data_IF_515417005410
#
_entry.id   IF_515417005410
#
_cell.length_a   1.000
_cell.length_b   1.000
_cell.length_c   1.000
_cell.angle_alpha   90.00
_cell.angle_beta   90.00
_cell.angle_gamma   90.00
#
_symmetry.space_group_name_H-M   'P 1'
#
loop_
_entity.id
_entity.type
_entity.pdbx_description
1 polymer ?
#
# COMPACT_ATOMS: atom_id res chain seq x y z
N UNK A 1 83.63 -24.84 34.11
CA UNK A 1 83.37 -23.52 34.68
C UNK A 1 83.46 -23.35 33.06
N UNK A 2 82.45 -21.93 32.64
CA UNK A 2 82.47 -21.14 31.85
C UNK A 2 82.34 -22.43 30.08
N UNK A 3 81.88 -22.57 29.51
CA UNK A 3 80.79 -21.04 28.50
C UNK A 3 79.54 -21.33 28.40
N UNK A 4 78.17 -20.85 29.14
CA UNK A 4 77.44 -20.47 28.63
C UNK A 4 77.61 -19.09 27.55
N UNK A 5 77.14 -18.70 26.63
CA UNK A 5 76.38 -17.40 25.61
C UNK A 5 76.67 -17.46 24.00
N UNK A 6 75.75 -18.32 23.47
CA UNK A 6 75.31 -18.04 22.26
C UNK A 6 73.60 -18.90 22.03
N UNK A 7 73.04 -18.98 22.93
CA UNK A 7 71.70 -19.42 23.09
C UNK A 7 70.74 -18.74 23.16
N UNK A 8 70.63 -17.33 23.17
CA UNK A 8 69.41 -16.59 24.07
C UNK A 8 68.92 -15.60 23.10
N UNK A 9 69.63 -14.77 21.90
CA UNK A 9 69.53 -13.90 21.16
C UNK A 9 68.38 -14.38 19.86
N UNK A 10 67.73 -15.17 20.36
CA UNK A 10 66.80 -15.93 18.59
C UNK A 10 65.43 -16.26 19.30
N UNK A 11 64.87 -15.26 20.01
CA UNK A 11 63.78 -15.95 20.83
C UNK A 11 63.01 -15.00 22.02
N UNK A 12 62.77 -13.42 21.18
CA UNK A 12 62.12 -12.03 21.53
C UNK A 12 61.73 -11.36 20.27
N UNK A 13 61.17 -12.41 19.09
CA UNK A 13 60.32 -11.45 18.02
C UNK A 13 58.98 -11.89 17.91
N UNK A 14 58.50 -12.21 18.73
CA UNK A 14 57.36 -12.78 18.04
C UNK A 14 56.06 -12.61 18.83
N UNK A 15 56.33 -11.58 19.87
CA UNK A 15 55.39 -10.90 20.61
C UNK A 15 55.09 -9.07 20.47
N UNK A 16 55.24 -9.21 19.09
CA UNK A 16 54.75 -7.72 18.16
C UNK A 16 53.81 -7.41 17.44
N UNK A 17 53.33 -8.66 17.86
CA UNK A 17 51.67 -8.13 16.65
C UNK A 17 50.56 -8.49 17.08
N UNK A 18 49.90 -7.42 18.27
CA UNK A 18 48.72 -7.77 18.32
C UNK A 18 48.38 -5.98 17.55
N UNK A 19 48.11 -6.44 16.49
CA UNK A 19 47.26 -5.33 15.25
C UNK A 19 46.63 -4.35 16.25
N UNK A 20 46.55 -3.37 16.43
CA UNK A 20 46.05 -2.47 16.87
C UNK A 20 45.15 -2.12 15.76
N UNK A 21 43.87 -2.20 15.92
CA UNK A 21 42.28 -1.95 15.41
C UNK A 21 42.53 -0.12 15.04
N UNK A 22 42.21 -0.30 13.54
CA UNK A 22 42.67 1.12 13.33
C UNK A 22 41.12 1.99 13.85
N UNK A 23 41.31 3.40 14.31
CA UNK A 23 40.36 3.51 14.88
C UNK A 23 39.44 3.84 13.13
N UNK A 24 39.92 4.09 12.23
CA UNK A 24 39.19 4.14 10.74
C UNK A 24 38.04 3.05 10.67
N UNK A 25 38.21 1.91 10.88
CA UNK A 25 37.36 0.70 11.14
C UNK A 25 36.10 1.40 11.70
N UNK A 26 36.17 2.12 12.69
CA UNK A 26 34.84 1.82 13.50
C UNK A 26 34.26 3.17 13.06
N UNK A 27 35.08 4.37 12.61
CA UNK A 27 34.51 5.23 11.92
C UNK A 27 33.70 4.66 10.57
N UNK A 28 33.97 4.06 9.76
CA UNK A 28 33.78 3.24 8.33
C UNK A 28 32.43 3.29 8.74
N UNK A 29 32.42 2.09 9.73
CA UNK A 29 31.40 1.17 10.09
C UNK A 29 30.27 2.48 10.95
N UNK A 30 30.63 2.77 11.69
CA UNK A 30 29.27 3.91 11.93
C UNK A 30 28.83 4.97 10.94
N UNK A 31 29.64 5.29 9.91
CA UNK A 31 28.92 6.32 8.69
C UNK A 31 27.78 4.98 7.87
N UNK A 32 28.34 3.57 7.68
CA UNK A 32 27.46 2.83 6.70
C UNK A 32 26.06 2.80 7.81
N UNK A 33 25.83 2.78 9.12
CA UNK A 33 25.08 2.50 9.94
C UNK A 33 23.77 3.64 9.54
N UNK A 34 24.67 4.79 9.50
CA UNK A 34 23.97 5.98 9.12
C UNK A 34 23.39 6.27 7.84
N UNK A 35 24.38 5.14 6.88
CA UNK A 35 24.11 5.97 5.30
C UNK A 35 22.64 4.54 5.52
N UNK A 36 23.01 3.72 5.85
CA UNK A 36 21.17 2.46 5.84
C UNK A 36 20.17 3.11 6.03
N UNK A 37 20.23 3.72 7.54
CA UNK A 37 19.05 4.57 7.96
C UNK A 37 18.43 5.51 7.17
N UNK A 38 19.78 6.42 6.53
CA UNK A 38 18.57 7.25 5.68
C UNK A 38 18.46 6.84 4.19
N UNK A 39 18.96 5.40 3.83
CA UNK A 39 18.47 4.89 2.97
C UNK A 39 17.15 4.64 3.05
N UNK A 40 16.56 3.65 4.69
CA UNK A 40 15.64 2.90 4.70
C UNK A 40 14.70 3.83 4.96
N UNK A 41 14.92 5.45 5.39
CA UNK A 41 13.79 6.76 5.23
C UNK A 41 13.41 7.18 4.15
N UNK A 42 14.64 7.13 3.13
CA UNK A 42 14.01 7.55 1.52
C UNK A 42 12.97 6.36 1.37
N UNK A 43 13.68 5.22 1.23
CA UNK A 43 12.67 3.90 0.61
C UNK A 43 11.35 4.19 0.97
N UNK A 44 11.10 4.19 2.44
CA UNK A 44 9.89 4.57 3.08
C UNK A 44 8.68 5.64 2.64
N UNK A 45 9.64 6.92 2.27
CA UNK A 45 9.14 8.06 1.59
C UNK A 45 8.60 7.57 0.73
N UNK A 46 9.68 7.07 -0.47
CA UNK A 46 9.22 6.72 -1.56
C UNK A 46 8.00 6.14 -1.74
N UNK A 47 7.51 4.97 -1.05
CA UNK A 47 6.52 4.34 -0.59
C UNK A 47 5.31 4.68 -0.17
N UNK A 48 5.18 5.71 0.68
CA UNK A 48 4.36 6.14 1.33
C UNK A 48 3.86 6.97 0.06
N UNK A 49 4.82 8.51 -0.52
CA UNK A 49 4.21 9.10 -1.85
C UNK A 49 3.58 8.56 -3.21
N UNK A 50 3.86 7.18 -3.15
CA UNK A 50 3.54 6.57 -4.70
C UNK A 50 2.02 6.02 -4.21
N UNK A 51 2.00 5.61 -2.87
CA UNK A 51 0.23 5.05 -2.12
C UNK A 51 -0.44 5.67 -2.24
N UNK A 52 0.07 7.25 -1.62
CA UNK A 52 -0.79 8.05 -1.47
C UNK A 52 -1.55 8.91 -2.52
N UNK A 53 -0.25 8.94 -3.71
CA UNK A 53 -1.19 9.68 -5.07
C UNK A 53 -1.76 8.16 -5.46
N UNK A 54 -1.94 6.89 -5.23
CA UNK A 54 -2.81 5.88 -5.86
C UNK A 54 -4.19 5.69 -4.77
N UNK A 55 -4.07 6.32 -3.58
CA UNK A 55 -5.33 6.52 -3.06
C UNK A 55 -6.15 7.53 -3.22
N UNK A 56 -5.53 8.43 -3.97
CA UNK A 56 -5.93 9.97 -4.35
C UNK A 56 -6.24 9.73 -5.61
N UNK A 57 -5.77 9.09 -6.75
CA UNK A 57 -6.59 8.51 -7.82
C UNK A 57 -7.55 7.49 -7.86
N UNK A 58 -7.49 6.46 -7.15
CA UNK A 58 -8.74 5.64 -6.70
C UNK A 58 -9.90 6.67 -6.08
N UNK A 59 -9.87 7.67 -5.53
CA UNK A 59 -10.63 8.35 -4.94
C UNK A 59 -11.49 9.19 -5.91
N UNK A 60 -10.52 9.89 -6.83
CA UNK A 60 -10.61 10.66 -7.59
C UNK A 60 -11.83 9.93 -8.10
N UNK A 61 -11.34 8.96 -9.30
CA UNK A 61 -12.39 8.03 -9.70
C UNK A 61 -13.52 7.56 -9.53
N UNK A 62 -13.56 7.46 -8.19
CA UNK A 62 -15.37 6.86 -7.35
C UNK A 62 -15.92 7.96 -7.30
N UNK A 63 -15.80 9.36 -7.06
CA UNK A 63 -16.46 10.62 -6.98
C UNK A 63 -16.17 10.89 -8.22
N UNK A 64 -16.17 10.90 -9.23
CA UNK A 64 -16.01 11.59 -10.34
C UNK A 64 -16.32 10.71 -11.73
N UNK A 65 -16.27 9.96 -11.57
CA UNK A 65 -16.55 8.38 -13.08
C UNK A 65 -17.62 7.53 -12.60
N UNK A 66 -17.77 6.73 -11.36
CA UNK A 66 -18.16 5.70 -10.83
C UNK A 66 -19.42 6.21 -10.29
N UNK A 67 -19.62 7.18 -9.05
CA UNK A 67 -20.87 7.67 -8.42
C UNK A 67 -21.56 8.24 -9.63
N UNK A 68 -20.98 9.16 -10.38
CA UNK A 68 -21.85 9.85 -11.27
C UNK A 68 -23.02 8.94 -12.04
N UNK A 69 -21.94 7.63 -12.55
CA UNK A 69 -22.64 6.91 -13.68
C UNK A 69 -23.49 5.56 -12.96
N UNK A 70 -22.92 5.17 -11.64
CA UNK A 70 -24.04 4.56 -10.84
C UNK A 70 -25.38 5.01 -10.58
N UNK A 71 -25.19 6.43 -10.01
CA UNK A 71 -26.67 7.43 -10.15
C UNK A 71 -26.89 7.85 -11.36
N UNK A 72 -26.57 7.50 -12.24
CA UNK A 72 -27.48 7.34 -13.81
C UNK A 72 -28.21 6.52 -13.78
N UNK A 73 -27.51 5.39 -13.69
CA UNK A 73 -28.03 3.94 -13.90
C UNK A 73 -28.85 3.62 -13.30
N UNK A 74 -28.89 3.84 -11.83
CA UNK A 74 -29.95 3.68 -10.89
C UNK A 74 -31.39 5.06 -10.88
N UNK A 75 -30.87 5.91 -11.62
CA UNK A 75 -32.54 6.70 -12.37
C UNK A 75 -32.81 6.08 -13.48
N UNK A 76 -32.16 5.70 -14.09
CA UNK A 76 -32.25 4.78 -15.34
C UNK A 76 -33.62 3.48 -14.81
N UNK A 77 -32.88 2.46 -13.75
CA UNK A 77 -33.74 2.04 -13.54
C UNK A 77 -35.34 2.30 -12.77
N UNK A 78 -35.00 3.07 -12.11
CA UNK A 78 -36.04 3.70 -11.25
C UNK A 78 -37.35 4.09 -12.50
N UNK A 79 -36.86 4.79 -13.43
CA UNK A 79 -37.46 5.28 -14.31
C UNK A 79 -38.23 4.22 -15.11
N UNK A 80 -37.80 3.40 -15.34
CA UNK A 80 -38.03 1.75 -15.88
C UNK A 80 -39.39 0.93 -14.77
N UNK A 81 -39.42 0.93 -13.54
CA UNK A 81 -40.04 1.23 -12.30
C UNK A 81 -41.19 1.81 -12.51
N UNK A 82 -41.36 3.14 -12.91
CA UNK A 82 -41.94 4.55 -13.02
C UNK A 82 -42.98 4.18 -14.22
N UNK A 83 -42.42 3.58 -15.44
CA UNK A 83 -42.97 3.58 -16.28
C UNK A 83 -43.97 2.08 -16.63
N UNK A 84 -43.44 1.08 -15.41
CA UNK A 84 -44.26 -0.02 -15.44
C UNK A 84 -45.37 -0.20 -14.30
N UNK A 85 -46.42 -0.24 -14.81
CA UNK A 85 -47.79 -0.27 -13.89
C UNK A 85 -47.89 -1.34 -12.51
N UNK A 86 -47.30 -2.46 -12.70
CA UNK A 86 -46.76 -3.54 -11.62
C UNK A 86 -46.09 -2.72 -11.00
N UNK A 87 -45.29 -2.04 -11.25
CA UNK A 87 -43.47 -1.81 -10.05
C UNK A 87 -44.14 0.20 -9.95
N UNK A 88 -44.94 0.56 -10.30
CA UNK A 88 -44.93 1.88 -10.61
C UNK A 88 -44.80 2.80 -8.88
N UNK A 89 -45.52 1.98 -7.97
CA UNK A 89 -45.51 2.46 -6.45
C UNK A 89 -44.53 1.91 -5.74
N UNK A 90 -42.85 1.62 -6.25
CA UNK A 90 -42.04 1.15 -5.91
C UNK A 90 -40.98 2.12 -6.79
N UNK A 91 -41.28 3.30 -7.36
CA UNK A 91 -40.25 4.41 -7.85
C UNK A 91 -40.36 5.46 -7.14
N UNK A 92 -39.02 5.76 -6.70
CA UNK A 92 -39.41 7.45 -6.20
C UNK A 92 -40.14 8.39 -6.89
N UNK A 93 -39.49 8.13 -8.39
CA UNK A 93 -40.00 9.31 -9.41
C UNK A 93 -41.57 9.46 -9.03
N UNK A 94 -42.15 7.99 -8.99
CA UNK A 94 -43.69 8.27 -8.90
C UNK A 94 -43.85 8.70 -7.88
N UNK A 95 -43.35 8.65 -6.49
CA UNK A 95 -43.50 9.18 -5.10
C UNK A 95 -43.07 10.87 -5.26
N UNK A 96 -42.20 11.10 -5.78
CA UNK A 96 -41.56 12.60 -5.84
C UNK A 96 -42.94 13.34 -6.75
N UNK A 97 -43.68 13.04 -8.63
CA UNK A 97 -44.65 13.22 -9.31
C UNK A 97 -45.87 13.21 -8.08
N UNK A 98 -46.04 12.37 -7.31
CA UNK A 98 -47.41 12.37 -6.46
C UNK A 98 -47.35 13.38 -5.20
N UNK A 99 -46.38 13.49 -4.78
CA UNK A 99 -45.85 14.87 -3.52
C UNK A 99 -46.07 16.34 -4.23
N UNK A 100 -45.45 16.19 -5.42
CA UNK A 100 -45.36 17.45 -6.28
C UNK A 100 -45.87 18.23 -6.98
N UNK A 101 -46.71 17.18 -8.43
CA UNK A 101 -47.30 17.29 -9.14
C UNK A 101 -48.92 17.45 -9.63
N UNK A 102 -48.99 16.47 -8.73
CA UNK A 102 -50.42 16.33 -8.55
C UNK A 102 -51.14 16.78 -7.19
N UNK A 103 -50.98 17.47 -6.92
CA UNK A 103 -51.16 18.01 -5.50
C UNK A 103 -52.65 18.96 -5.50
N UNK A 104 -53.48 19.31 -7.22
CA UNK A 104 -54.00 20.24 -6.81
C UNK A 104 -55.85 19.44 -6.53
N UNK A 105 -56.08 18.37 -6.80
CA UNK A 105 -56.88 17.94 -5.99
C UNK A 105 -56.84 16.86 -4.51
N UNK A 106 -55.72 17.39 -3.81
CA UNK A 106 -55.22 16.70 -2.61
C UNK A 106 -55.39 17.83 -1.70
N UNK A 107 -56.05 16.97 -0.02
CA UNK A 107 -56.11 17.87 1.01
C UNK A 107 -54.85 18.16 1.60
N UNK A 108 -54.80 18.87 2.49
CA UNK A 108 -53.59 19.13 3.22
C UNK A 108 -53.02 17.79 3.68
N UNK A 109 -53.90 17.04 4.24
CA UNK A 109 -53.13 15.56 5.11
C UNK A 109 -52.68 14.87 3.97
N UNK A 110 -53.23 14.78 2.59
CA UNK A 110 -52.77 13.74 1.65
C UNK A 110 -51.76 14.23 1.02
N UNK A 111 -51.52 15.71 0.91
CA UNK A 111 -50.17 16.27 0.51
C UNK A 111 -49.09 16.17 1.11
N UNK A 112 -49.24 16.07 2.80
CA UNK A 112 -48.35 15.73 3.73
C UNK A 112 -48.15 14.26 3.46
N UNK A 113 -49.09 13.42 3.31
CA UNK A 113 -48.79 11.61 3.18
C UNK A 113 -47.75 11.35 2.40
N UNK A 114 -48.06 12.19 0.72
CA UNK A 114 -47.24 11.71 0.31
C UNK A 114 -46.03 12.51 -0.21
N UNK A 115 -45.86 13.44 0.52
CA UNK A 115 -44.28 14.10 0.94
C UNK A 115 -43.26 13.55 1.34
N UNK A 116 -43.93 12.81 2.49
CA UNK A 116 -43.30 11.97 3.91
C UNK A 116 -42.79 10.56 3.17
N UNK A 117 -44.12 9.90 1.85
CA UNK A 117 -43.55 8.68 1.10
C UNK A 117 -42.24 9.14 0.01
N UNK A 118 -42.49 10.30 -0.32
CA UNK A 118 -41.19 11.16 -1.25
C UNK A 118 -39.82 11.08 -0.76
N UNK A 119 -40.43 11.47 0.57
CA UNK A 119 -38.99 11.70 1.22
C UNK A 119 -38.25 10.75 1.59
N UNK A 120 -39.13 9.58 2.06
CA UNK A 120 -38.38 8.84 2.38
C UNK A 120 -38.08 7.77 1.45
N UNK A 121 -38.52 7.54 0.43
CA UNK A 121 -38.51 6.89 -0.62
C UNK A 121 -36.69 7.55 -1.51
N UNK A 122 -36.57 9.11 -1.29
CA UNK A 122 -35.68 9.36 -1.68
C UNK A 122 -34.24 9.29 -1.02
N UNK A 123 -34.92 9.32 0.21
CA UNK A 123 -33.85 8.15 1.23
C UNK A 123 -32.99 6.97 1.05
N UNK A 124 -33.90 6.06 0.93
CA UNK A 124 -33.52 4.71 0.42
C UNK A 124 -32.84 4.76 -0.50
N UNK A 125 -33.53 5.58 -1.52
CA UNK A 125 -32.46 5.56 -2.79
C UNK A 125 -31.09 6.46 -2.73
N UNK A 126 -30.92 7.44 -2.08
CA UNK A 126 -29.43 8.03 -1.88
C UNK A 126 -28.82 6.88 -0.62
N UNK A 127 -29.68 6.46 0.30
CA UNK A 127 -29.01 5.61 0.94
C UNK A 127 -28.51 3.84 0.25
N UNK A 128 -28.98 3.62 -0.36
CA UNK A 128 -28.68 2.00 -1.22
C UNK A 128 -27.49 2.74 -1.93
N UNK A 129 -27.61 4.00 -3.02
CA UNK A 129 -26.00 4.49 -3.84
C UNK A 129 -25.02 4.66 -3.02
N UNK A 130 -25.31 5.54 -1.63
CA UNK A 130 -23.72 5.46 -1.07
C UNK A 130 -23.39 4.22 -0.27
N UNK A 131 -24.27 3.28 0.03
CA UNK A 131 -23.93 2.46 0.19
C UNK A 131 -23.14 1.63 -0.59
N UNK A 132 -23.24 0.95 -1.81
CA UNK A 132 -23.31 1.15 -2.52
C UNK A 132 -21.22 1.74 -3.49
N UNK A 133 -21.42 3.29 -3.49
CA UNK A 133 -19.90 3.87 -3.19
C UNK A 133 -19.22 3.26 -2.22
N UNK A 134 -19.77 3.60 -1.11
CA UNK A 134 -18.82 3.01 -0.11
C UNK A 134 -18.10 2.02 0.11
N UNK A 135 -19.12 0.34 -0.25
CA UNK A 135 -18.28 -0.62 -0.94
C UNK A 135 -17.05 -0.57 -1.78
N UNK A 136 -17.37 -0.11 -2.61
CA UNK A 136 -16.59 -0.02 -4.14
C UNK A 136 -15.32 0.63 -3.56
N UNK A 137 -15.35 1.82 -3.16
CA UNK A 137 -14.30 2.71 -2.31
C UNK A 137 -13.27 1.75 -1.81
N UNK A 138 -14.14 1.25 -0.34
CA UNK A 138 -13.31 0.13 0.44
C UNK A 138 -12.40 -1.27 0.07
N UNK A 139 -13.10 -1.87 -1.63
CA UNK A 139 -12.83 -2.55 -2.14
C UNK A 139 -11.78 -3.06 -2.95
N UNK A 140 -11.33 -1.06 -3.54
CA UNK A 140 -10.45 -0.88 -4.00
C UNK A 140 -9.21 -0.59 -3.12
N UNK A 141 -9.42 0.45 -1.85
CA UNK A 141 -8.83 1.00 -1.19
C UNK A 141 -7.72 -0.08 -0.31
N UNK A 142 -8.67 -0.84 0.40
CA UNK A 142 -8.48 -1.89 1.24
C UNK A 142 -7.12 -2.96 0.55
N UNK A 143 -7.90 -3.57 -0.56
CA UNK A 143 -5.68 -4.18 -1.30
C UNK A 143 -4.89 -3.03 -1.27
N UNK A 144 -4.96 -2.21 -1.44
CA UNK A 144 -3.75 -1.31 -1.53
C UNK A 144 -3.17 -0.75 -0.21
N UNK A 145 -3.72 -0.13 0.54
CA UNK A 145 -3.64 -0.08 1.95
C UNK A 145 -2.73 -1.23 2.50
N UNK A 146 -3.36 -2.59 2.30
CA UNK A 146 -2.64 -3.61 2.73
C UNK A 146 -1.18 -3.81 1.96
N UNK A 147 -1.17 -3.73 1.03
CA UNK A 147 0.26 -4.02 -0.01
C UNK A 147 1.59 -2.45 0.36
N UNK A 148 0.55 -1.37 0.82
CA UNK A 148 1.53 -0.65 1.09
C UNK A 148 2.23 -0.61 2.60
N UNK A 149 1.18 -1.54 3.72
CA UNK A 149 1.78 -1.76 4.36
C UNK A 149 2.56 -2.91 4.51
N UNK A 150 2.50 -3.91 3.72
CA UNK A 150 3.13 -5.30 3.29
C UNK A 150 4.38 -4.50 3.03
N UNK A 151 4.44 -3.63 1.77
CA UNK A 151 5.96 -3.27 1.39
C UNK A 151 6.72 -2.26 2.50
N UNK A 152 6.16 -1.54 3.48
CA UNK A 152 6.80 -0.75 4.30
C UNK A 152 7.08 -1.93 5.78
N UNK A 153 6.60 -2.83 6.21
CA UNK A 153 7.33 -4.10 7.11
C UNK A 153 8.87 -4.35 6.11
N UNK A 154 8.18 -4.82 4.72
CA UNK A 154 9.27 -5.41 4.04
C UNK A 154 10.65 -4.71 4.38
N UNK A 155 10.47 -3.56 3.64
CA UNK A 155 11.48 -2.41 4.06
C UNK A 155 12.20 -2.52 5.49
N UNK A 156 11.14 -2.32 6.50
CA UNK A 156 11.15 -1.76 8.00
C UNK A 156 12.49 -2.72 8.24
N UNK A 157 11.86 -4.65 8.31
CA UNK A 157 12.44 -5.63 8.43
C UNK A 157 13.82 -5.58 8.11
N UNK A 158 14.10 -5.83 6.59
CA UNK A 158 15.42 -5.93 6.12
C UNK A 158 16.60 -4.83 6.71
N UNK A 159 15.87 -3.25 6.54
CA UNK A 159 16.93 -2.29 7.24
C UNK A 159 17.25 -2.85 8.74
N UNK A 160 15.99 -3.46 9.15
CA UNK A 160 16.44 -3.59 11.14
C UNK A 160 17.50 -4.57 11.07
N UNK A 161 17.42 -5.54 10.05
CA UNK A 161 18.57 -6.87 9.84
C UNK A 161 19.64 -6.30 9.76
N UNK A 162 19.82 -5.69 8.37
CA UNK A 162 21.16 -4.46 8.09
C UNK A 162 21.63 -3.83 9.40
N UNK A 163 20.89 -3.11 10.04
CA UNK A 163 21.22 -2.15 11.21
C UNK A 163 22.00 -3.24 11.98
N UNK A 164 21.31 -3.81 12.58
CA UNK A 164 21.80 -5.74 13.74
C UNK A 164 22.77 -5.78 13.39
N UNK A 165 22.96 -6.15 12.08
CA UNK A 165 24.15 -6.70 11.68
C UNK A 165 25.36 -5.78 11.86
N UNK A 166 25.61 -4.68 11.65
CA UNK A 166 26.31 -3.10 11.63
C UNK A 166 26.73 -3.09 12.72
N UNK A 167 26.01 -2.90 13.90
CA UNK A 167 25.64 -2.64 15.35
C UNK A 167 26.38 -3.91 15.76
N UNK A 168 26.48 -5.17 15.70
CA UNK A 168 27.36 -6.37 16.07
C UNK A 168 28.85 -6.43 15.69
N UNK A 169 28.79 -5.66 14.17
CA UNK A 169 30.18 -5.77 13.92
C UNK A 169 30.99 -4.71 14.63
N UNK A 170 30.02 -3.51 14.65
CA UNK A 170 30.93 -1.87 15.24
C UNK A 170 30.98 -2.71 16.67
N UNK A 171 30.24 -3.56 17.54
CA UNK A 171 30.29 -3.83 18.63
C UNK A 171 31.78 -5.01 19.06
N UNK A 172 32.05 -5.97 17.55
CA UNK A 172 32.97 -7.12 17.95
C UNK A 172 34.65 -5.99 17.34
N UNK A 173 34.54 -4.90 16.15
CA UNK A 173 35.41 -3.94 16.04
C UNK A 173 35.92 -3.19 17.46
N UNK A 174 34.82 -2.90 18.19
CA UNK A 174 35.12 -1.80 19.05
C UNK A 174 35.58 -3.07 20.71
N UNK A 175 35.05 -4.11 20.42
CA UNK A 175 35.86 -5.52 21.67
C UNK A 175 36.77 -5.83 21.95
N UNK A 176 37.53 -6.72 20.89
CA UNK A 176 38.88 -6.67 20.56
C UNK A 176 39.27 -7.33 19.05
N UNK A 177 40.75 -6.97 19.56
CA UNK A 177 41.96 -7.28 18.32
C UNK A 177 41.96 -8.46 17.66
N UNK A 178 41.18 -9.55 17.55
CA UNK A 178 41.22 -10.88 16.59
C UNK A 178 40.30 -10.27 15.44
N UNK A 179 41.15 -10.47 14.58
CA UNK A 179 39.93 -9.19 13.35
C UNK A 179 39.71 -10.26 12.18
N UNK A 180 40.43 -11.33 11.80
CA UNK A 180 41.09 -11.98 10.21
C UNK A 180 40.18 -12.46 10.09
N UNK A 181 39.50 -13.64 10.88
CA UNK A 181 38.41 -15.09 10.77
C UNK A 181 37.13 -14.32 10.77
N UNK A 182 36.61 -13.46 11.58
CA UNK A 182 35.29 -12.81 11.16
C UNK A 182 34.97 -12.30 10.22
N UNK A 183 36.36 -11.28 9.60
CA UNK A 183 36.07 -10.14 8.79
C UNK A 183 35.69 -10.89 7.80
N UNK A 184 36.09 -12.25 7.28
CA UNK A 184 35.44 -13.19 6.10
C UNK A 184 34.36 -13.62 5.48
N UNK A 185 33.93 -14.25 6.87
CA UNK A 185 32.40 -14.71 7.16
C UNK A 185 31.41 -13.84 7.04
N UNK A 186 31.59 -12.42 7.84
CA UNK A 186 30.63 -11.27 7.60
C UNK A 186 30.90 -10.87 6.47
N UNK A 187 31.75 -10.33 5.40
CA UNK A 187 31.58 -9.55 4.65
C UNK A 187 30.66 -10.47 3.37
N UNK A 188 30.62 -11.70 3.45
CA UNK A 188 29.76 -12.86 2.92
C UNK A 188 28.52 -12.17 3.26
N UNK A 189 28.45 -12.62 4.63
CA UNK A 189 27.09 -12.43 5.17
C UNK A 189 26.17 -11.06 5.69
N UNK A 190 27.17 -9.96 5.48
CA UNK A 190 26.62 -8.75 5.26
C UNK A 190 26.06 -8.30 3.90
N UNK A 191 25.75 -9.70 3.31
CA UNK A 191 25.09 -9.60 2.20
C UNK A 191 23.46 -8.99 1.82
N UNK A 192 23.04 -8.09 1.02
CA UNK A 192 21.88 -7.92 1.44
C UNK A 192 21.04 -9.24 1.35
N UNK A 193 20.21 -9.79 1.92
CA UNK A 193 19.33 -10.63 1.53
C UNK A 193 19.01 -10.32 -0.27
N UNK A 194 19.37 -11.54 -1.07
CA UNK A 194 19.11 -10.78 -2.67
C UNK A 194 18.00 -11.05 -2.94
N UNK A 195 16.60 -11.16 -2.22
CA UNK A 195 15.37 -10.64 -1.85
C UNK A 195 14.73 -9.24 -1.82
N UNK A 196 15.78 -8.23 -1.53
CA UNK A 196 15.14 -7.47 -0.80
C UNK A 196 14.59 -6.38 -2.13
N UNK A 197 15.86 -5.93 -3.38
CA UNK A 197 15.92 -5.25 -4.43
C UNK A 197 14.96 -6.11 -5.19
N UNK A 198 14.83 -7.38 -5.41
CA UNK A 198 14.30 -7.94 -6.41
C UNK A 198 12.52 -7.82 -5.74
N UNK A 199 12.32 -7.99 -4.61
CA UNK A 199 10.64 -8.26 -3.89
C UNK A 199 10.25 -7.20 -4.12
N UNK A 200 10.76 -6.06 -3.22
CA UNK A 200 10.68 -4.28 -3.93
C UNK A 200 10.38 -4.20 -5.09
N UNK A 201 11.26 -4.59 -6.13
CA UNK A 201 11.33 -4.31 -7.33
C UNK A 201 10.52 -5.00 -8.28
N UNK A 202 9.43 -6.30 -7.85
CA UNK A 202 9.04 -7.06 -8.52
C UNK A 202 7.51 -6.44 -7.72
N UNK A 203 6.83 -6.31 -6.69
CA UNK A 203 5.48 -5.89 -6.25
C UNK A 203 5.56 -4.48 -6.59
N UNK A 204 6.64 -3.51 -6.74
CA UNK A 204 6.27 -2.22 -7.49
C UNK A 204 6.20 -2.57 -9.09
N UNK A 205 6.90 -3.34 -9.59
CA UNK A 205 6.36 -3.36 -11.00
C UNK A 205 5.06 -4.26 -11.38
N UNK A 206 4.93 -4.92 -10.34
CA UNK A 206 3.70 -6.09 -10.92
C UNK A 206 2.33 -5.04 -10.30
N UNK A 207 2.29 -3.96 -9.20
CA UNK A 207 1.65 -3.12 -8.70
C UNK A 207 1.37 -2.15 -9.76
N UNK A 208 2.51 -1.29 -10.75
CA UNK A 208 2.19 -0.16 -11.34
C UNK A 208 1.38 -0.87 -12.60
N UNK A 209 1.93 -1.99 -12.88
CA UNK A 209 1.18 -3.21 -14.46
C UNK A 209 -0.24 -3.12 -13.79
N UNK A 210 -0.78 -3.33 -12.92
CA UNK A 210 -2.07 -3.27 -12.64
C UNK A 210 -3.00 -1.74 -12.57
N UNK A 211 -1.78 -1.10 -12.09
CA UNK A 211 -2.61 -0.10 -11.80
C UNK A 211 -2.54 0.74 -13.69
N UNK A 212 -1.64 0.57 -14.30
CA UNK A 212 -2.03 1.24 -15.65
C UNK A 212 -2.97 0.07 -16.45
N UNK A 213 -3.19 -1.12 -15.71
CA UNK A 213 -4.01 -2.19 -16.53
C UNK A 213 -5.77 -1.78 -16.46
N UNK A 214 -5.76 -1.33 -15.14
CA UNK A 214 -7.09 -0.80 -14.36
C UNK A 214 -6.97 0.71 -15.15
N UNK A 215 -6.49 1.87 -15.05
CA UNK A 215 -6.37 3.03 -15.46
C UNK A 215 -6.89 3.10 -16.89
N UNK A 216 -6.38 1.96 -17.76
CA UNK A 216 -6.55 1.67 -19.17
C UNK A 216 -8.20 1.38 -19.52
N UNK A 217 -8.32 0.61 -18.99
CA UNK A 217 -9.76 0.36 -19.17
C UNK A 217 -10.88 0.96 -18.00
N UNK A 218 -10.61 1.54 -17.25
CA UNK A 218 -11.65 2.76 -16.66
C UNK A 218 -11.69 3.60 -18.28
N UNK A 219 -10.48 4.46 -18.67
CA UNK A 219 -10.31 5.56 -19.86
C UNK A 219 -10.94 4.98 -21.10
N UNK A 220 -11.37 4.17 -21.20
CA UNK A 220 -11.25 3.74 -22.36
C UNK A 220 -12.58 4.35 -23.35
N UNK A 221 -13.56 4.91 -22.47
CA UNK A 221 -14.71 5.67 -22.73
C UNK A 221 -15.55 4.52 -23.17
N UNK A 222 -17.47 5.05 -22.06
CA UNK A 222 -18.54 4.01 -22.49
C UNK A 222 -18.40 3.00 -21.89
N UNK A 223 -17.41 3.01 -20.38
CA UNK A 223 -17.87 1.85 -19.62
C UNK A 223 -19.37 1.70 -18.74
N UNK A 224 -20.15 0.78 -19.08
CA UNK A 224 -21.33 0.62 -17.97
C UNK A 224 -20.80 0.36 -16.88
N UNK A 225 -21.86 0.74 -15.85
CA UNK A 225 -21.59 0.25 -14.40
C UNK A 225 -21.08 -1.23 -14.30
N UNK A 226 -21.55 -1.99 -15.35
CA UNK A 226 -21.04 -3.43 -14.80
C UNK A 226 -19.96 -4.02 -15.37
N UNK A 227 -19.54 -3.08 -16.54
CA UNK A 227 -17.93 -3.32 -17.06
C UNK A 227 -16.89 -2.80 -15.66
N UNK A 228 -17.20 -1.35 -15.18
CA UNK A 228 -16.87 -0.55 -14.30
C UNK A 228 -16.16 -1.19 -13.05
N UNK A 229 -17.65 -2.20 -12.45
CA UNK A 229 -17.46 -3.35 -11.64
C UNK A 229 -16.44 -4.57 -11.79
N UNK A 230 -16.41 -5.16 -13.36
CA UNK A 230 -15.81 -6.08 -13.83
C UNK A 230 -14.42 -5.63 -13.62
N UNK A 231 -13.90 -4.55 -14.28
CA UNK A 231 -12.84 -4.14 -14.22
C UNK A 231 -12.04 -3.88 -12.39
N UNK A 232 -12.89 -3.83 -11.46
CA UNK A 232 -12.62 -2.90 -10.14
C UNK A 232 -12.52 -4.41 -9.40
N UNK A 233 -12.95 -5.63 -10.02
CA UNK A 233 -13.16 -6.87 -9.37
C UNK A 233 -12.01 -7.56 -10.09
N UNK A 234 -12.00 -7.36 -11.16
CA UNK A 234 -10.25 -7.69 -11.88
C UNK A 234 -8.66 -6.86 -10.85
N UNK A 235 -8.85 -5.76 -10.62
CA UNK A 235 -7.59 -5.18 -9.98
C UNK A 235 -7.84 -5.33 -8.79
N UNK A 236 -8.67 -5.55 -7.88
CA UNK A 236 -8.43 -6.16 -6.24
C UNK A 236 -8.52 -7.30 -6.13
N UNK A 237 -8.37 -7.98 -6.94
CA UNK A 237 -8.49 -9.38 -7.16
C UNK A 237 -6.33 -9.67 -7.62
N UNK A 238 -6.16 -9.10 -8.77
CA UNK A 238 -4.65 -8.60 -9.01
C UNK A 238 -3.85 -8.59 -7.89
N UNK A 239 -4.14 -7.29 -7.36
CA UNK A 239 -3.92 -6.94 -6.13
C UNK A 239 -3.53 -7.75 -5.10
N UNK A 240 -4.40 -8.81 -4.55
CA UNK A 240 -4.59 -9.82 -3.28
C UNK A 240 -3.25 -10.57 -3.73
N UNK A 241 -2.83 -10.83 -5.51
CA UNK A 241 -2.44 -11.83 -5.95
C UNK A 241 -0.79 -11.83 -5.25
N UNK A 242 -0.21 -10.00 -5.67
CA UNK A 242 0.97 -10.13 -5.76
C UNK A 242 2.52 -10.20 -4.80
N UNK A 243 1.67 -11.26 -3.45
CA UNK A 243 2.68 -11.83 -2.82
C UNK A 243 2.68 -13.33 -2.60
N UNK A 244 1.77 -14.03 -3.61
CA UNK A 244 1.61 -15.78 -3.56
C UNK A 244 2.56 -16.38 -4.12
N UNK A 245 3.94 -15.74 -4.62
CA UNK A 245 5.28 -16.15 -5.30
C UNK A 245 6.48 -16.06 -4.54
#
# INVERSE_FOLDING_TARGET
MKLTRTAVILGISLLAGCAQVPPSSVTVSQSIGNDVLSMSQAHSAFVNAYFDSLEKEINFYIDHTYAPELIAAAVREDKKRFDTPADQDASVIFAVQEAFVNVKDKTDSQIAEDVDAAMLGMRYFIEIINEDIVKRRNLLLNPVKTKRAELLNSIQSNYQNIIHKSSTITGLLSSVVEIHQAQNEILTELGFEEGLREKVGTSLTELSGAVNEFRRKIEAGNNSVEKIEEYIDEFSTKLSSIDKN
#
